data_IF_255313571632
#
_entry.id   IF_255313571632
#
_cell.length_a   1.000
_cell.length_b   1.000
_cell.length_c   1.000
_cell.angle_alpha   90.00
_cell.angle_beta   90.00
_cell.angle_gamma   90.00
#
_symmetry.space_group_name_H-M   'P 1'
#
loop_
_entity.id
_entity.type
_entity.pdbx_description
1 polymer ?
#
# COMPACT_ATOMS: atom_id res chain seq x y z
N UNK A 1 -20.23 58.95 6.96
CA UNK A 1 -20.73 58.57 5.84
C UNK A 1 -19.91 56.86 5.84
N UNK A 2 -21.12 55.93 6.05
CA UNK A 2 -21.02 54.22 6.90
C UNK A 2 -20.64 53.57 5.61
N UNK A 3 -19.47 52.84 5.21
CA UNK A 3 -20.01 51.41 4.44
C UNK A 3 -19.85 50.51 5.57
N UNK A 4 -20.74 49.45 5.18
CA UNK A 4 -21.15 47.95 6.13
C UNK A 4 -20.59 47.24 4.91
N UNK A 5 -20.03 46.51 4.63
CA UNK A 5 -19.58 45.39 4.13
C UNK A 5 -20.43 44.44 4.69
N UNK A 6 -21.00 43.66 3.82
CA UNK A 6 -21.59 42.43 4.49
C UNK A 6 -21.49 41.05 3.61
N UNK A 7 -20.15 40.30 4.59
CA UNK A 7 -20.13 39.07 4.27
C UNK A 7 -20.84 37.57 3.93
N UNK A 8 -21.02 37.91 2.65
CA UNK A 8 -21.97 37.11 1.98
C UNK A 8 -21.60 35.47 2.48
N UNK A 9 -21.98 35.13 3.57
CA UNK A 9 -21.49 33.43 3.53
C UNK A 9 -22.18 32.76 2.61
N UNK A 10 -21.69 32.57 1.10
CA UNK A 10 -21.64 31.49 0.74
C UNK A 10 -22.19 29.89 1.66
N UNK A 11 -23.22 29.25 1.43
CA UNK A 11 -23.53 28.27 2.41
C UNK A 11 -23.00 26.87 1.29
N UNK A 12 -21.03 26.51 1.56
CA UNK A 12 -20.19 25.42 1.52
C UNK A 12 -21.76 24.02 1.57
N UNK A 13 -22.10 23.92 1.02
CA UNK A 13 -22.54 22.08 1.13
C UNK A 13 -21.81 21.19 1.60
N UNK A 14 -21.64 21.00 2.69
CA UNK A 14 -20.38 20.04 3.04
C UNK A 14 -21.38 18.98 3.42
N UNK A 15 -21.08 18.04 1.91
CA UNK A 15 -21.48 17.04 1.82
C UNK A 15 -20.90 15.79 3.03
N UNK A 16 -21.41 15.69 3.75
CA UNK A 16 -20.91 14.59 4.77
C UNK A 16 -20.68 13.34 4.09
N UNK A 17 -19.61 12.61 3.88
CA UNK A 17 -19.62 11.40 2.66
C UNK A 17 -19.74 10.14 3.98
N UNK A 18 -21.50 9.50 3.68
CA UNK A 18 -20.91 8.57 4.80
C UNK A 18 -19.62 7.72 5.16
N UNK A 19 -19.56 7.35 6.24
CA UNK A 19 -18.98 6.40 6.51
C UNK A 19 -19.82 4.92 5.65
N UNK A 20 -18.51 4.43 4.70
CA UNK A 20 -18.65 3.16 4.01
C UNK A 20 -18.81 2.63 5.35
N UNK A 21 -20.21 1.87 5.74
CA UNK A 21 -20.15 0.37 6.20
C UNK A 21 -19.30 -0.19 6.34
N UNK A 22 -18.84 -0.82 6.99
CA UNK A 22 -17.31 -2.08 6.74
C UNK A 22 -18.40 -2.94 5.34
N UNK A 23 -17.95 -3.18 4.53
CA UNK A 23 -18.70 -4.89 4.10
C UNK A 23 -18.77 -5.59 4.66
N UNK A 24 -19.92 -6.71 4.78
CA UNK A 24 -20.63 -7.59 5.43
C UNK A 24 -18.89 -9.08 5.27
N UNK A 25 -18.52 -9.47 6.25
CA UNK A 25 -17.87 -10.70 6.52
C UNK A 25 -18.51 -11.86 6.00
N UNK A 26 -17.43 -12.29 4.80
CA UNK A 26 -17.72 -13.69 4.11
C UNK A 26 -18.21 -14.62 5.42
N UNK A 27 -18.81 -14.83 5.38
CA UNK A 27 -19.25 -16.10 6.49
C UNK A 27 -18.76 -17.77 5.23
N UNK A 28 -18.28 -17.47 4.50
CA UNK A 28 -18.21 -18.74 3.76
C UNK A 28 -16.65 -19.17 4.05
N UNK A 29 -16.25 -20.33 4.70
CA UNK A 29 -14.95 -20.73 4.64
C UNK A 29 -14.92 -22.06 3.73
N UNK A 30 -14.39 -21.86 2.72
CA UNK A 30 -13.79 -22.52 1.60
C UNK A 30 -12.33 -23.65 2.31
N UNK A 31 -13.32 -24.89 1.81
CA UNK A 31 -11.85 -25.97 2.11
C UNK A 31 -11.16 -25.86 1.08
N UNK A 32 -9.29 -26.01 1.16
CA UNK A 32 -8.28 -26.09 0.88
C UNK A 32 -8.47 -26.52 -0.69
N UNK A 33 -9.44 -28.05 -0.87
CA UNK A 33 -9.65 -28.19 -2.45
C UNK A 33 -10.61 -27.06 -3.01
N UNK A 34 -11.33 -26.36 -2.64
CA UNK A 34 -12.56 -25.13 -3.11
C UNK A 34 -11.72 -24.12 -3.47
N UNK A 35 -10.52 -23.84 -2.30
CA UNK A 35 -9.32 -22.63 -2.87
C UNK A 35 -8.45 -23.05 -4.13
N UNK A 36 -8.18 -24.08 -4.13
CA UNK A 36 -7.40 -24.70 -5.03
C UNK A 36 -7.95 -24.76 -6.86
N UNK A 37 -9.27 -25.38 -6.35
CA UNK A 37 -10.27 -25.10 -7.99
C UNK A 37 -10.32 -23.75 -8.17
N UNK A 38 -11.01 -23.01 -7.14
CA UNK A 38 -10.53 -21.55 -7.72
C UNK A 38 -9.95 -20.81 -8.30
N UNK A 39 -8.99 -21.09 -7.91
CA UNK A 39 -7.09 -20.36 -8.37
C UNK A 39 -7.39 -20.99 -9.19
N UNK A 40 -7.44 -22.07 -10.12
CA UNK A 40 -7.38 -22.86 -10.96
C UNK A 40 -7.72 -22.51 -12.37
N UNK A 41 -9.40 -21.15 -11.90
CA UNK A 41 -10.41 -21.04 -12.91
C UNK A 41 -10.05 -19.11 -12.43
N UNK A 42 -9.20 -18.57 -12.01
CA UNK A 42 -9.41 -17.45 -11.42
C UNK A 42 -8.71 -16.90 -12.66
N UNK A 43 -9.50 -16.15 -13.49
CA UNK A 43 -8.70 -15.62 -14.73
C UNK A 43 -8.64 -14.20 -14.44
N UNK A 44 -6.81 -13.75 -13.94
CA UNK A 44 -6.64 -12.15 -13.60
C UNK A 44 -7.08 -11.27 -14.73
N UNK A 45 -8.08 -10.26 -14.56
CA UNK A 45 -7.94 -8.78 -15.28
C UNK A 45 -6.66 -8.64 -15.34
N UNK A 46 -5.66 -8.44 -16.33
CA UNK A 46 -4.61 -7.92 -16.96
C UNK A 46 -4.38 -7.05 -17.76
N UNK A 47 -4.81 -5.97 -17.24
CA UNK A 47 -4.27 -4.91 -17.98
C UNK A 47 -3.14 -4.78 -18.02
N UNK A 48 -2.43 -5.33 -19.64
CA UNK A 48 -1.06 -5.16 -20.13
C UNK A 48 -1.15 -3.81 -20.26
N UNK A 49 -0.19 -2.69 -19.76
CA UNK A 49 0.27 -2.21 -20.70
C UNK A 49 1.66 -2.63 -21.19
N UNK A 50 1.89 -2.20 -22.02
CA UNK A 50 2.97 -2.42 -22.89
C UNK A 50 3.95 -1.85 -23.39
N UNK A 51 3.88 -0.54 -22.99
CA UNK A 51 4.32 0.65 -22.52
C UNK A 51 5.70 0.62 -22.55
N UNK A 52 7.07 0.63 -22.94
CA UNK A 52 8.50 -0.14 -22.45
C UNK A 52 8.71 1.14 -21.64
N UNK A 53 9.56 0.89 -20.36
CA UNK A 53 9.73 1.60 -19.29
C UNK A 53 10.97 2.09 -19.98
N UNK A 54 11.82 3.14 -19.51
CA UNK A 54 12.91 3.86 -19.71
C UNK A 54 14.11 2.97 -18.92
N UNK A 55 14.01 2.66 -17.76
CA UNK A 55 14.75 1.88 -17.01
C UNK A 55 14.16 0.01 -16.87
N UNK A 56 13.20 0.08 -16.12
CA UNK A 56 12.26 -1.00 -15.99
C UNK A 56 10.95 -1.31 -16.28
N UNK A 57 10.92 -2.51 -16.95
CA UNK A 57 9.44 -2.23 -17.80
C UNK A 57 7.69 -2.78 -16.76
N UNK A 58 8.43 -3.35 -15.37
CA UNK A 58 7.50 -2.94 -14.20
C UNK A 58 8.46 -3.61 -12.85
N UNK A 59 8.09 -2.70 -11.87
CA UNK A 59 8.70 -2.30 -10.52
C UNK A 59 7.67 -3.11 -9.52
N UNK A 60 7.82 -3.85 -9.06
CA UNK A 60 7.17 -4.30 -7.29
C UNK A 60 8.01 -3.99 -6.01
N UNK A 61 7.21 -3.37 -5.27
CA UNK A 61 7.83 -3.03 -3.69
C UNK A 61 6.74 -3.43 -2.91
N UNK A 62 7.18 -4.36 -1.57
CA UNK A 62 6.43 -5.28 -0.90
C UNK A 62 7.19 -4.68 0.62
N UNK A 63 5.96 -4.16 0.92
CA UNK A 63 6.56 -3.62 2.29
C UNK A 63 5.51 -4.37 3.72
N UNK A 64 7.09 -4.89 4.47
CA UNK A 64 6.49 -5.41 5.45
C UNK A 64 5.88 -4.65 6.94
N UNK A 65 4.90 -4.79 7.38
CA UNK A 65 4.63 -3.61 8.35
C UNK A 65 5.10 -4.65 9.32
N UNK A 66 5.83 -4.21 10.69
CA UNK A 66 5.89 -4.28 12.01
C UNK A 66 7.10 -5.28 11.80
N UNK A 67 7.84 -5.45 10.68
CA UNK A 67 8.75 -6.67 10.54
C UNK A 67 10.44 -6.39 10.56
N UNK A 68 11.12 -6.47 11.69
CA UNK A 68 12.69 -6.64 12.32
C UNK A 68 13.16 -7.32 10.92
N UNK A 69 14.48 -7.06 10.53
CA UNK A 69 15.64 -7.68 9.66
C UNK A 69 15.28 -9.48 10.31
N UNK A 70 15.31 -9.88 11.66
CA UNK A 70 15.70 -11.05 11.81
C UNK A 70 14.31 -11.91 11.42
N UNK A 71 13.35 -11.06 12.09
CA UNK A 71 11.99 -12.43 11.31
C UNK A 71 12.27 -12.66 10.30
N UNK A 72 12.04 -11.48 8.98
CA UNK A 72 12.12 -11.47 7.55
C UNK A 72 13.40 -12.28 7.44
N UNK A 73 14.75 -12.71 7.77
CA UNK A 73 15.44 -13.06 7.05
C UNK A 73 15.52 -14.41 7.62
N UNK A 74 14.69 -15.13 8.41
CA UNK A 74 13.94 -16.29 8.94
C UNK A 74 12.84 -16.74 8.08
N UNK A 75 11.91 -16.42 7.27
CA UNK A 75 11.11 -16.20 6.42
C UNK A 75 11.40 -17.18 5.15
N UNK A 76 10.73 -18.26 5.00
CA UNK A 76 11.29 -19.03 4.44
C UNK A 76 11.03 -18.40 2.27
N UNK A 77 10.28 -18.21 2.04
CA UNK A 77 9.87 -17.07 1.09
C UNK A 77 10.67 -16.40 0.96
N UNK A 78 10.84 -15.20 1.80
CA UNK A 78 12.11 -14.24 1.65
C UNK A 78 13.25 -14.78 1.64
N UNK A 79 13.66 -15.73 1.97
CA UNK A 79 15.09 -16.10 1.82
C UNK A 79 14.88 -16.79 0.34
N UNK A 80 13.94 -17.12 -0.53
CA UNK A 80 14.26 -17.71 -1.30
C UNK A 80 14.30 -16.55 -2.86
N UNK A 81 13.45 -15.62 -2.03
CA UNK A 81 14.33 -14.11 -2.54
C UNK A 81 14.95 -13.30 -2.90
N UNK A 82 15.66 -13.55 -1.16
CA UNK A 82 17.53 -13.08 -1.56
C UNK A 82 17.91 -13.88 -2.20
N UNK A 83 18.03 -15.30 -2.44
CA UNK A 83 18.87 -15.42 -3.51
C UNK A 83 18.61 -15.42 -4.97
N UNK A 84 18.16 -14.53 -5.18
CA UNK A 84 17.77 -14.23 -6.30
C UNK A 84 18.44 -12.35 -6.44
N UNK A 85 18.32 -11.91 -5.46
CA UNK A 85 19.29 -10.13 -5.38
C UNK A 85 20.25 -10.23 -4.19
N UNK A 86 20.21 -8.93 -3.82
CA UNK A 86 21.17 -8.34 -2.87
C UNK A 86 20.63 -8.58 -1.74
N UNK A 87 21.29 -9.02 -0.87
CA UNK A 87 20.15 -8.46 0.62
C UNK A 87 21.17 -7.18 1.32
N UNK A 88 20.35 -6.20 2.13
CA UNK A 88 20.56 -4.82 2.30
C UNK A 88 20.94 -5.23 3.77
N UNK A 89 22.15 -5.60 4.53
CA UNK A 89 22.40 -5.74 5.66
C UNK A 89 22.85 -4.58 6.90
N UNK A 90 22.93 -3.21 6.41
CA UNK A 90 22.99 -2.19 7.20
C UNK A 90 21.94 -1.06 6.32
N UNK A 91 20.25 -1.75 6.30
CA UNK A 91 19.46 -0.76 5.70
C UNK A 91 18.35 -0.41 7.21
N UNK A 92 18.49 0.75 7.48
CA UNK A 92 17.19 1.20 8.85
C UNK A 92 16.26 2.08 8.44
N UNK A 93 15.12 1.65 9.28
CA UNK A 93 14.23 2.98 9.23
C UNK A 93 15.08 4.05 9.56
N UNK A 94 13.98 5.15 8.58
CA UNK A 94 14.52 6.60 9.34
C UNK A 94 14.13 7.45 10.09
N UNK A 95 12.77 6.73 10.75
CA UNK A 95 12.44 6.89 12.24
C UNK A 95 11.24 5.61 12.45
N UNK A 96 10.96 6.24 13.75
CA UNK A 96 9.59 5.56 14.83
C UNK A 96 8.81 6.46 15.54
N UNK A 97 7.29 6.54 15.10
CA UNK A 97 6.94 5.20 14.14
C UNK A 97 6.35 5.10 12.82
N UNK A 98 5.98 3.96 12.13
CA UNK A 98 6.57 3.07 10.36
C UNK A 98 5.39 4.57 9.63
N UNK A 99 4.47 5.52 9.85
CA UNK A 99 4.31 6.87 8.85
C UNK A 99 5.39 7.40 8.48
N UNK A 100 5.95 8.09 9.31
CA UNK A 100 6.81 8.82 8.40
C UNK A 100 8.25 7.63 7.96
N UNK A 101 8.27 6.86 7.98
CA UNK A 101 9.29 6.05 6.78
C UNK A 101 8.42 6.19 5.71
N UNK A 102 7.10 5.73 5.26
CA UNK A 102 6.31 5.11 4.38
C UNK A 102 6.50 6.77 3.44
N UNK A 103 6.75 7.79 3.95
CA UNK A 103 6.65 9.00 3.06
C UNK A 103 8.04 9.63 3.01
N UNK A 104 8.80 9.56 4.01
CA UNK A 104 10.44 9.39 3.06
C UNK A 104 11.42 8.49 2.12
N UNK A 105 10.22 7.16 1.91
CA UNK A 105 10.65 6.14 0.97
C UNK A 105 10.04 6.83 -0.87
N UNK A 106 8.95 8.13 -0.26
CA UNK A 106 8.46 8.52 -1.59
C UNK A 106 8.65 9.78 -1.88
N UNK A 107 8.97 10.65 -0.39
CA UNK A 107 9.17 11.83 -0.90
C UNK A 107 11.29 12.24 -1.27
N UNK A 108 11.90 11.44 -0.50
CA UNK A 108 13.22 11.10 -0.24
C UNK A 108 13.76 12.14 0.88
N UNK A 109 12.65 12.45 1.42
CA UNK A 109 12.96 13.39 2.79
C UNK A 109 12.00 12.79 4.41
N UNK A 110 12.69 13.27 5.52
CA UNK A 110 11.80 13.36 6.40
C UNK A 110 10.88 14.58 7.02
N UNK A 111 10.77 15.41 5.99
CA UNK A 111 10.26 16.94 6.35
C UNK A 111 10.82 17.72 7.55
N UNK A 112 11.79 17.11 8.09
CA UNK A 112 12.02 18.30 9.41
C UNK A 112 11.33 17.37 10.84
#
# INVERSE_FOLDING_TARGET
>A
MFFSAALALAGANVALAASATRPAESTIEPVATAISASAASATPVVLTSDVKGKSFDRIVQIWLENTDYALAANDPSLKELAKQAITLSNYHAVTHPSEPNYAAVIGGDHFG
#
